data_IF_543182347275
#
_entry.id   IF_543182347275
#
_cell.length_a   1.000
_cell.length_b   1.000
_cell.length_c   1.000
_cell.angle_alpha   90.00
_cell.angle_beta   90.00
_cell.angle_gamma   90.00
#
_symmetry.space_group_name_H-M   'P 1'
#
loop_
_entity.id
_entity.type
_entity.pdbx_description
1 polymer ?
#
# COMPACT_ATOMS: atom_id res chain seq x y z
N UNK A 1 -7.67 17.21 -6.59
CA UNK A 1 -6.82 16.76 -7.77
C UNK A 1 -7.05 17.17 -9.07
N UNK A 2 -6.04 16.88 -10.05
CA UNK A 2 -5.38 17.20 -11.64
C UNK A 2 -5.09 16.07 -11.70
N UNK A 3 -6.03 16.24 -13.44
CA UNK A 3 -5.50 15.47 -13.65
C UNK A 3 -4.77 14.97 -15.26
N UNK A 4 -3.87 14.75 -15.66
CA UNK A 4 -2.57 15.64 -17.18
C UNK A 4 -3.35 14.23 -17.98
N UNK A 5 -3.47 14.47 -19.33
CA UNK A 5 -3.11 13.93 -20.25
C UNK A 5 -2.14 14.03 -20.79
N UNK A 6 -1.16 13.47 -21.47
CA UNK A 6 -0.27 13.44 -22.26
C UNK A 6 -0.34 12.60 -23.33
N UNK A 7 -0.77 13.10 -24.36
CA UNK A 7 -1.10 12.54 -25.78
C UNK A 7 0.44 12.17 -26.70
N UNK A 8 0.89 11.54 -26.85
CA UNK A 8 2.16 10.72 -27.34
C UNK A 8 2.18 9.84 -28.72
N UNK A 9 2.24 10.68 -29.77
CA UNK A 9 2.72 10.02 -31.35
C UNK A 9 3.62 9.28 -31.43
N UNK A 10 4.38 8.04 -31.42
CA UNK A 10 5.26 6.77 -32.04
C UNK A 10 5.65 6.85 -32.90
N UNK A 11 7.25 7.06 -33.25
CA UNK A 11 8.10 6.96 -34.65
C UNK A 11 7.61 5.25 -35.00
N UNK A 12 7.05 4.94 -36.16
CA UNK A 12 6.81 3.49 -36.36
C UNK A 12 8.28 2.72 -36.33
N UNK A 13 8.42 1.82 -35.36
CA UNK A 13 9.21 0.70 -35.15
C UNK A 13 9.85 1.15 -34.00
N UNK A 14 9.20 2.11 -32.94
CA UNK A 14 10.36 2.24 -31.86
C UNK A 14 8.83 1.84 -31.04
N UNK A 15 7.81 1.38 -30.93
CA UNK A 15 6.93 1.17 -29.91
C UNK A 15 7.70 0.25 -28.51
N UNK A 16 8.22 -0.73 -29.13
CA UNK A 16 8.66 -1.39 -27.94
C UNK A 16 10.20 -0.53 -27.20
N UNK A 17 11.13 0.26 -27.43
CA UNK A 17 11.96 1.62 -27.29
C UNK A 17 11.12 2.60 -26.26
N UNK A 18 10.06 3.16 -26.81
CA UNK A 18 9.16 3.69 -25.49
C UNK A 18 8.34 3.09 -24.83
N UNK A 19 7.70 1.54 -24.87
CA UNK A 19 7.38 1.45 -23.91
C UNK A 19 8.00 0.98 -22.71
N UNK A 20 8.99 0.44 -22.94
CA UNK A 20 10.69 0.39 -21.78
C UNK A 20 10.77 1.62 -21.41
N UNK A 21 11.34 2.65 -22.11
CA UNK A 21 11.02 4.21 -21.27
C UNK A 21 10.05 4.62 -20.55
N UNK A 22 8.94 4.29 -21.34
CA UNK A 22 8.05 4.74 -20.47
C UNK A 22 7.82 3.95 -18.64
N UNK A 23 8.01 2.58 -19.13
CA UNK A 23 7.77 1.70 -18.00
C UNK A 23 8.65 2.47 -16.43
N UNK A 24 10.07 2.20 -17.22
CA UNK A 24 10.96 3.22 -15.98
C UNK A 24 10.87 4.49 -15.83
N UNK A 25 9.88 5.43 -16.46
CA UNK A 25 9.61 6.47 -15.72
C UNK A 25 8.75 6.27 -14.90
N UNK A 26 7.83 5.55 -14.97
CA UNK A 26 6.49 5.25 -14.29
C UNK A 26 6.97 4.59 -12.76
N UNK A 27 7.74 3.81 -12.61
CA UNK A 27 8.36 3.31 -11.54
C UNK A 27 9.30 4.36 -11.28
N UNK A 28 10.48 5.41 -11.27
CA UNK A 28 10.81 6.39 -10.60
C UNK A 28 9.59 7.28 -10.70
N UNK A 29 8.74 7.71 -10.71
CA UNK A 29 7.35 8.06 -10.70
C UNK A 29 6.51 7.99 -9.49
N UNK A 30 6.24 6.80 -9.28
CA UNK A 30 5.49 5.66 -7.91
C UNK A 30 6.57 5.86 -6.91
N UNK A 31 7.98 5.62 -6.61
CA UNK A 31 8.49 5.57 -6.02
C UNK A 31 8.84 7.09 -4.97
N UNK A 32 9.54 7.61 -5.97
CA UNK A 32 9.72 9.08 -5.55
C UNK A 32 8.76 10.38 -5.51
N UNK A 33 7.67 10.40 -5.92
CA UNK A 33 6.76 11.37 -6.05
C UNK A 33 5.20 10.80 -5.34
N UNK A 34 4.97 11.23 -4.08
CA UNK A 34 3.76 11.07 -3.15
C UNK A 34 2.48 11.36 -3.81
N UNK A 35 3.07 12.89 -4.47
CA UNK A 35 1.46 13.42 -5.45
C UNK A 35 1.19 12.97 -6.25
N UNK A 36 1.73 12.19 -7.17
CA UNK A 36 1.48 11.38 -7.94
C UNK A 36 0.46 10.14 -7.28
N UNK A 37 -0.31 10.61 -7.68
CA UNK A 37 -1.98 9.38 -7.20
C UNK A 37 -2.37 8.49 -8.29
N UNK A 38 -1.91 9.10 -9.78
CA UNK A 38 -1.87 7.85 -10.39
C UNK A 38 -0.89 7.85 -11.86
N UNK A 39 -0.20 6.85 -12.08
CA UNK A 39 0.20 7.29 -13.48
C UNK A 39 0.58 6.09 -14.95
N UNK A 40 -0.45 6.22 -15.71
CA UNK A 40 -1.50 5.13 -16.31
C UNK A 40 -0.32 5.20 -17.94
N UNK A 41 -0.31 4.67 -18.34
CA UNK A 41 0.29 4.19 -19.69
C UNK A 41 -0.53 3.54 -20.62
N UNK A 42 -1.12 3.83 -21.26
CA UNK A 42 -1.88 3.01 -21.94
C UNK A 42 -1.54 3.46 -23.64
N UNK A 43 -1.94 2.17 -24.61
CA UNK A 43 -2.32 2.49 -26.07
C UNK A 43 -3.93 2.28 -26.40
N UNK A 44 -4.01 3.56 -27.40
CA UNK A 44 -5.24 3.37 -27.70
C UNK A 44 -5.93 2.64 -28.87
N UNK A 45 -6.71 1.82 -28.75
CA UNK A 45 -7.88 1.19 -29.55
C UNK A 45 -7.50 1.74 -30.79
N UNK A 46 -7.63 3.04 -31.48
CA UNK A 46 -7.46 3.47 -32.58
C UNK A 46 -6.19 3.24 -33.47
N UNK A 47 -5.45 3.51 -32.51
CA UNK A 47 -4.12 3.55 -33.15
C UNK A 47 -2.89 2.93 -32.57
N UNK A 48 -1.89 1.97 -32.85
CA UNK A 48 -0.84 1.28 -32.55
C UNK A 48 0.47 1.88 -32.53
N UNK A 49 0.44 3.24 -32.97
CA UNK A 49 1.33 4.63 -32.68
C UNK A 49 0.62 5.55 -31.64
N UNK A 50 -0.32 5.58 -30.96
CA UNK A 50 -0.65 6.52 -30.08
C UNK A 50 -0.82 5.96 -28.67
N UNK A 51 0.02 6.43 -27.98
CA UNK A 51 -0.33 6.16 -26.71
C UNK A 51 -0.35 7.67 -25.65
N UNK A 52 -1.30 7.22 -24.58
CA UNK A 52 -1.57 8.37 -23.43
C UNK A 52 -0.94 8.25 -22.45
N UNK A 53 -0.43 9.23 -21.81
CA UNK A 53 -0.09 9.28 -19.99
C UNK A 53 -1.40 9.93 -19.62
N UNK A 54 -1.54 9.30 -18.41
CA UNK A 54 -2.80 9.44 -17.81
C UNK A 54 -2.35 9.59 -16.34
N UNK A 55 -2.52 10.85 -15.72
CA UNK A 55 -1.34 11.53 -14.53
C UNK A 55 -2.42 11.88 -13.58
N UNK A 56 -2.65 11.70 -11.96
CA UNK A 56 -3.49 12.28 -11.50
C UNK A 56 -2.47 12.84 -9.97
N UNK A 57 -2.68 13.99 -9.75
CA UNK A 57 -2.00 14.89 -8.66
C UNK A 57 -2.87 15.03 -7.68
N UNK A 58 -2.33 15.07 -6.38
CA UNK A 58 -2.99 15.52 -5.43
C UNK A 58 -3.50 16.72 -5.35
N UNK A 59 -2.70 18.33 -5.50
CA UNK A 59 -2.83 19.23 -5.87
C UNK A 59 -1.79 19.51 -7.12
N UNK A 60 -1.39 21.25 -6.88
CA UNK A 60 -0.88 22.18 -7.88
C UNK A 60 0.96 21.85 -7.34
N UNK A 61 1.35 21.75 -6.15
CA UNK A 61 2.65 21.77 -5.68
C UNK A 61 2.74 20.28 -5.86
N UNK A 62 1.89 19.24 -6.17
CA UNK A 62 2.34 18.21 -6.77
C UNK A 62 2.82 17.83 -8.00
N UNK A 63 2.09 18.58 -8.86
CA UNK A 63 1.80 18.21 -10.40
C UNK A 63 3.37 19.79 -11.03
N UNK A 64 3.51 20.97 -10.02
CA UNK A 64 4.83 21.31 -9.61
C UNK A 64 5.85 20.50 -9.92
N UNK A 65 5.88 19.66 -8.29
CA UNK A 65 7.26 18.98 -8.22
C UNK A 65 7.64 18.18 -9.30
N UNK A 66 6.05 17.56 -9.84
CA UNK A 66 6.34 16.41 -10.93
C UNK A 66 7.49 17.21 -12.26
N UNK A 67 6.52 18.41 -12.83
CA UNK A 67 7.27 19.11 -14.22
C UNK A 67 8.58 19.45 -13.86
N UNK A 68 9.40 19.81 -12.45
CA UNK A 68 10.50 20.24 -12.06
C UNK A 68 11.70 19.07 -11.50
N UNK A 69 10.98 18.15 -12.16
CA UNK A 69 11.96 16.30 -11.33
C UNK A 69 12.95 16.52 -11.97
N UNK A 70 14.01 15.80 -11.18
CA UNK A 70 15.09 15.14 -11.78
C UNK A 70 14.88 14.31 -13.07
N UNK A 71 13.91 13.08 -13.05
CA UNK A 71 13.63 12.20 -13.63
C UNK A 71 13.35 12.41 -14.54
N UNK A 72 12.20 13.28 -14.79
CA UNK A 72 11.74 13.75 -16.03
C UNK A 72 12.52 14.23 -16.55
N UNK A 73 12.98 15.01 -16.23
CA UNK A 73 14.29 16.11 -16.72
C UNK A 73 15.67 15.16 -17.37
N UNK A 74 15.71 13.97 -16.93
CA UNK A 74 16.85 12.93 -17.22
C UNK A 74 16.11 12.17 -18.48
N UNK A 75 14.72 11.90 -18.55
CA UNK A 75 13.75 10.73 -19.10
C UNK A 75 13.59 11.65 -20.96
N UNK A 76 13.10 12.93 -21.05
CA UNK A 76 12.86 13.68 -21.86
C UNK A 76 13.80 13.95 -22.95
N UNK A 77 14.93 13.51 -22.91
CA UNK A 77 15.39 13.17 -24.48
C UNK A 77 15.57 11.87 -25.05
N UNK A 78 15.38 10.76 -24.08
CA UNK A 78 14.65 9.74 -24.35
C UNK A 78 13.66 8.94 -24.98
N UNK A 79 12.73 10.02 -24.44
CA UNK A 79 11.32 10.41 -24.50
C UNK A 79 10.89 10.68 -26.55
N UNK A 80 11.63 12.02 -26.20
CA UNK A 80 11.57 12.35 -27.61
C UNK A 80 12.25 12.08 -28.51
N UNK A 81 13.11 11.06 -28.93
CA UNK A 81 13.56 10.33 -29.54
C UNK A 81 12.34 9.15 -30.48
N UNK A 82 11.88 8.65 -29.29
CA UNK A 82 10.63 7.73 -29.91
C UNK A 82 9.37 8.17 -30.53
N UNK A 83 9.70 10.20 -30.27
CA UNK A 83 8.13 10.63 -30.91
C UNK A 83 8.59 10.86 -31.91
N UNK A 84 7.29 11.76 -32.91
CA UNK A 84 6.97 12.26 -33.87
C UNK A 84 7.12 13.63 -33.74
N UNK A 85 6.52 14.09 -32.54
CA UNK A 85 6.63 15.47 -32.08
C UNK A 85 6.33 15.55 -30.20
N UNK A 86 6.61 16.50 -30.15
CA UNK A 86 6.15 16.81 -28.65
C UNK A 86 5.11 16.44 -28.05
N UNK A 87 4.95 15.66 -26.77
CA UNK A 87 3.71 15.06 -26.46
C UNK A 87 2.59 16.44 -26.28
N UNK A 88 1.33 16.37 -26.79
CA UNK A 88 0.42 17.45 -26.46
C UNK A 88 -0.46 16.96 -25.08
N UNK A 89 0.00 17.93 -24.12
CA UNK A 89 -0.24 18.30 -22.62
C UNK A 89 -1.97 18.67 -22.81
N UNK A 90 -2.49 17.77 -21.61
CA UNK A 90 -3.70 18.93 -21.55
C UNK A 90 -3.91 18.63 -19.84
N UNK A 91 -3.88 19.81 -19.62
CA UNK A 91 -4.80 19.79 -17.66
C UNK A 91 -6.32 19.88 -18.05
N UNK A 92 -6.30 18.62 -16.58
CA UNK A 92 -8.04 18.20 -16.62
C UNK A 92 -8.07 18.87 -14.82
N UNK A 93 -9.47 18.89 -14.54
CA UNK A 93 -10.40 19.15 -13.15
C UNK A 93 -11.47 17.90 -13.49
N UNK A 94 -11.42 17.73 -12.35
CA UNK A 94 -12.89 16.89 -12.11
C UNK A 94 -14.19 17.69 -11.74
N UNK A 95 -15.12 17.29 -12.56
CA UNK A 95 -16.14 18.32 -12.69
C UNK A 95 -17.29 17.81 -11.56
N UNK A 96 -16.76 16.41 -11.17
CA UNK A 96 -17.80 16.41 -10.05
C UNK A 96 -16.20 15.40 -8.70
N UNK A 97 -16.92 16.64 -8.08
CA UNK A 97 -15.84 15.85 -6.74
C UNK A 97 -15.85 14.07 -6.65
N UNK A 98 -14.79 13.43 -6.65
CA UNK A 98 -14.30 12.59 -6.31
C UNK A 98 -14.20 12.72 -4.89
N UNK A 99 -14.99 11.40 -3.73
CA UNK A 99 -15.50 11.60 -2.71
C UNK A 99 -13.90 11.09 -1.95
N UNK A 100 -13.47 11.65 -0.60
CA UNK A 100 -12.61 10.96 -0.18
C UNK A 100 -12.24 9.51 0.14
N UNK A 101 -11.11 9.23 -0.67
CA UNK A 101 -10.44 7.37 -0.07
C UNK A 101 -10.05 7.47 1.25
N UNK A 102 -10.39 6.53 1.42
CA UNK A 102 -9.51 5.81 2.71
C UNK A 102 -8.54 6.25 2.93
N UNK A 103 -8.34 6.72 3.84
CA UNK A 103 -6.83 7.67 3.99
C UNK A 103 -5.42 6.22 3.49
N UNK A 104 -4.84 6.80 2.59
CA UNK A 104 -3.35 6.76 1.83
C UNK A 104 -2.81 5.47 2.65
N UNK A 105 -2.51 5.96 4.00
CA UNK A 105 -1.83 4.89 5.15
C UNK A 105 -2.74 3.83 5.38
N UNK A 106 -3.70 3.95 5.39
CA UNK A 106 -4.68 2.42 5.40
C UNK A 106 -4.30 0.91 4.24
N UNK A 107 -3.82 0.22 4.97
CA UNK A 107 -3.05 -0.95 3.75
C UNK A 107 -3.78 -2.10 4.14
N UNK A 108 -4.19 -2.60 5.30
CA UNK A 108 -4.77 -3.54 5.43
C UNK A 108 -6.01 -3.83 6.45
N UNK A 109 -6.87 -4.87 6.23
CA UNK A 109 -7.99 -5.13 7.76
C UNK A 109 -7.40 -6.83 7.94
N UNK A 110 -7.22 -6.76 9.38
CA UNK A 110 -6.92 -7.97 9.71
C UNK A 110 -8.17 -8.66 10.57
N UNK A 111 -7.93 -10.23 10.14
CA UNK A 111 -8.58 -11.30 10.90
C UNK A 111 -8.36 -12.25 11.50
N UNK A 112 -8.59 -12.70 12.95
CA UNK A 112 -7.79 -13.59 13.26
C UNK A 112 -9.13 -15.14 13.34
N UNK A 113 -8.51 -15.96 12.84
CA UNK A 113 -9.51 -16.84 12.26
C UNK A 113 -9.07 -18.36 13.11
N UNK A 114 -10.20 -19.26 13.25
CA UNK A 114 -9.85 -20.58 13.76
C UNK A 114 -8.70 -21.29 13.30
N UNK A 115 -8.95 -21.65 12.31
CA UNK A 115 -8.16 -22.55 11.00
C UNK A 115 -7.87 -21.71 9.34
N UNK A 116 -6.68 -21.40 9.46
CA UNK A 116 -6.51 -20.40 8.60
C UNK A 116 -6.64 -21.36 7.25
N UNK A 117 -5.80 -22.37 7.21
CA UNK A 117 -5.99 -22.90 5.66
C UNK A 117 -7.40 -23.27 5.09
N UNK A 118 -8.18 -23.03 5.99
CA UNK A 118 -10.09 -23.42 5.59
C UNK A 118 -10.04 -21.83 5.80
N UNK A 119 -9.85 -21.06 5.98
CA UNK A 119 -10.29 -19.78 5.55
C UNK A 119 -9.87 -19.25 4.69
N UNK A 120 -8.78 -19.32 3.88
CA UNK A 120 -7.77 -18.95 2.54
C UNK A 120 -8.73 -19.46 1.81
N UNK A 121 -8.96 -20.87 1.92
CA UNK A 121 -9.57 -21.68 0.62
C UNK A 121 -11.42 -21.07 0.85
N UNK A 122 -12.04 -20.60 1.21
CA UNK A 122 -13.44 -20.00 1.93
C UNK A 122 -13.22 -18.53 0.98
N UNK A 123 -12.12 -17.41 1.80
CA UNK A 123 -12.02 -16.44 1.38
C UNK A 123 -11.85 -15.99 -0.55
N UNK A 124 -10.83 -17.14 -0.62
CA UNK A 124 -10.27 -16.80 -2.28
C UNK A 124 -11.60 -17.74 -2.85
N UNK A 125 -12.78 -18.66 -2.68
CA UNK A 125 -13.32 -19.28 -3.45
C UNK A 125 -14.69 -18.01 -3.35
N UNK A 126 -15.32 -17.50 -2.37
CA UNK A 126 -15.89 -16.40 -2.13
C UNK A 126 -15.70 -15.20 -2.96
N UNK A 127 -14.52 -14.86 -2.76
CA UNK A 127 -14.56 -13.12 -3.38
C UNK A 127 -13.16 -13.59 -4.74
N UNK A 128 -13.17 -14.66 -5.25
CA UNK A 128 -12.15 -14.64 -6.34
C UNK A 128 -10.45 -14.01 -6.37
N UNK A 129 -10.02 -14.21 -5.07
CA UNK A 129 -9.06 -13.70 -4.71
C UNK A 129 -7.87 -15.00 -4.52
N UNK A 130 -6.59 -14.68 -4.39
CA UNK A 130 -5.25 -15.21 -4.05
C UNK A 130 -4.82 -14.71 -3.05
N UNK A 131 -4.14 -15.47 -2.03
CA UNK A 131 -3.44 -15.59 -0.76
C UNK A 131 -1.78 -15.85 -1.06
N UNK A 132 -0.96 -15.13 -0.31
CA UNK A 132 0.37 -15.13 0.00
C UNK A 132 0.46 -16.87 0.37
N UNK A 133 2.14 -17.26 0.20
CA UNK A 133 2.05 -18.41 1.09
C UNK A 133 1.85 -18.24 2.75
N UNK A 134 1.76 -18.74 3.65
CA UNK A 134 1.65 -18.30 5.30
C UNK A 134 3.17 -18.11 5.40
N UNK A 135 3.60 -17.01 5.91
CA UNK A 135 4.33 -16.54 7.01
C UNK A 135 4.23 -16.67 8.41
N UNK A 136 5.62 -17.30 9.48
CA UNK A 136 5.59 -17.04 11.10
C UNK A 136 6.31 -15.92 11.05
N UNK A 137 5.71 -14.62 11.35
CA UNK A 137 6.44 -13.94 12.19
C UNK A 137 6.60 -14.02 13.22
N UNK A 138 7.89 -13.92 14.10
CA UNK A 138 8.49 -14.20 15.61
C UNK A 138 8.46 -12.87 16.11
N UNK A 139 7.82 -12.51 17.18
CA UNK A 139 7.86 -11.47 17.98
C UNK A 139 8.37 -11.67 19.61
N UNK A 140 9.16 -10.73 19.57
CA UNK A 140 10.43 -11.31 20.18
C UNK A 140 10.00 -11.18 22.04
N UNK A 141 8.91 -9.81 21.39
CA UNK A 141 8.37 -8.88 22.77
C UNK A 141 7.15 -8.49 22.43
N UNK A 142 6.28 -9.34 22.58
CA UNK A 142 4.81 -8.89 22.61
C UNK A 142 4.26 -8.71 24.07
N UNK A 143 3.43 -7.38 24.10
CA UNK A 143 2.40 -6.89 25.59
C UNK A 143 1.37 -7.02 25.31
N UNK A 144 0.40 -8.28 25.94
CA UNK A 144 -1.06 -8.40 25.57
C UNK A 144 -1.63 -9.23 26.54
N UNK A 145 -2.08 -8.49 28.11
CA UNK A 145 -1.56 -7.87 28.35
C UNK A 145 -0.28 -7.52 29.20
N UNK A 146 0.08 -9.19 29.47
CA UNK A 146 2.07 -9.58 29.86
C UNK A 146 2.60 -9.20 28.71
N UNK A 147 4.15 -9.24 29.05
CA UNK A 147 5.11 -9.49 28.11
C UNK A 147 5.20 -10.75 27.88
N UNK A 148 5.31 -11.22 26.80
CA UNK A 148 5.96 -12.30 26.22
C UNK A 148 6.45 -12.27 24.94
N UNK A 149 7.35 -13.09 24.51
CA UNK A 149 7.52 -14.00 22.96
C UNK A 149 6.40 -14.43 22.29
N UNK A 150 6.22 -14.32 20.89
CA UNK A 150 5.14 -14.64 20.55
C UNK A 150 5.73 -15.06 18.77
N UNK A 151 4.86 -15.57 18.52
CA UNK A 151 4.82 -16.22 17.26
C UNK A 151 3.54 -16.16 16.51
N UNK A 152 3.27 -15.22 15.42
CA UNK A 152 2.13 -14.91 14.52
C UNK A 152 2.49 -15.85 13.14
N UNK A 153 1.19 -16.21 13.02
CA UNK A 153 0.92 -17.23 11.46
C UNK A 153 -0.12 -16.34 10.38
N UNK A 154 0.26 -15.42 9.47
CA UNK A 154 -0.68 -15.02 8.46
C UNK A 154 -0.34 -15.30 7.21
N UNK A 155 -1.13 -14.79 6.36
CA UNK A 155 -1.59 -14.35 4.91
C UNK A 155 -1.81 -13.05 4.84
N UNK A 156 -1.76 -13.07 3.82
CA UNK A 156 -2.26 -10.96 2.72
C UNK A 156 -2.57 -11.97 1.33
N UNK A 157 -3.60 -10.77 1.08
CA UNK A 157 -4.04 -11.21 -0.35
C UNK A 157 -3.70 -10.35 -1.00
N UNK A 158 -3.30 -11.17 -2.48
CA UNK A 158 -2.70 -10.93 -3.42
C UNK A 158 -3.33 -9.79 -4.35
N UNK A 159 -3.92 -8.80 -3.57
CA UNK A 159 -4.68 -7.54 -4.25
C UNK A 159 -4.05 -6.07 -4.08
N UNK A 160 -4.65 -5.18 -4.59
CA UNK A 160 -4.37 -3.65 -4.38
C UNK A 160 -4.57 -3.68 -2.62
N UNK A 161 -3.96 -2.61 -2.03
CA UNK A 161 -4.44 -2.51 -0.48
C UNK A 161 -5.76 -1.66 -0.46
N UNK A 162 -7.05 -1.75 0.43
CA UNK A 162 -6.60 -2.68 1.63
C UNK A 162 -6.09 -4.23 1.47
N UNK A 163 -5.50 -5.17 2.16
CA UNK A 163 -4.84 -6.55 1.97
C UNK A 163 -6.12 -7.17 2.90
N UNK A 164 -6.38 -8.08 2.53
CA UNK A 164 -7.02 -8.93 3.75
C UNK A 164 -6.16 -10.18 4.40
N UNK A 165 -5.67 -9.26 5.85
CA UNK A 165 -4.84 -10.18 6.67
C UNK A 165 -5.40 -11.16 7.81
N UNK A 166 -5.05 -12.73 6.87
CA UNK A 166 -5.81 -13.64 7.76
C UNK A 166 -4.87 -14.29 8.91
N UNK A 167 -4.71 -14.24 10.18
CA UNK A 167 -4.31 -14.70 10.79
C UNK A 167 -4.77 -15.68 11.53
N UNK A 168 -3.87 -17.11 11.90
CA UNK A 168 -4.28 -17.82 12.55
C UNK A 168 -4.15 -17.93 14.27
N UNK A 169 -5.71 -18.15 14.65
CA UNK A 169 -5.85 -17.77 16.27
C UNK A 169 -4.65 -18.73 16.85
N UNK A 170 -4.15 -18.21 17.83
CA UNK A 170 -3.10 -18.64 18.55
C UNK A 170 -3.11 -17.84 20.24
N UNK A 171 -2.62 -18.81 21.07
CA UNK A 171 -2.25 -18.49 22.53
C UNK A 171 -3.65 -17.34 23.18
N UNK A 172 -3.18 -16.97 24.15
CA UNK A 172 -4.42 -15.86 24.79
C UNK A 172 -4.75 -14.35 24.48
N UNK A 173 -3.70 -14.14 24.46
CA UNK A 173 -3.73 -12.59 23.97
C UNK A 173 -4.40 -11.91 22.41
N UNK A 174 -3.70 -10.81 21.84
CA UNK A 174 -4.80 -10.05 20.95
C UNK A 174 -4.83 -11.02 19.27
N UNK A 175 -4.27 -12.20 19.76
CA UNK A 175 -4.36 -12.89 18.37
C UNK A 175 -4.70 -14.58 18.63
N UNK A 176 -5.29 -14.69 19.91
CA UNK A 176 -6.43 -15.27 20.28
C UNK A 176 -7.81 -15.87 19.50
N UNK A 177 -7.89 -17.18 20.15
CA UNK A 177 -9.42 -17.47 19.58
C UNK A 177 -10.45 -16.75 20.12
N UNK A 178 -9.93 -16.01 21.19
CA UNK A 178 -11.44 -14.68 21.36
C UNK A 178 -11.76 -13.83 20.62
N UNK A 179 -11.17 -13.76 19.59
CA UNK A 179 -10.73 -12.48 18.59
C UNK A 179 -11.65 -12.95 17.17
N UNK A 180 -11.38 -14.28 17.10
CA UNK A 180 -12.34 -14.94 15.89
C UNK A 180 -13.72 -14.01 15.49
N UNK A 181 -14.11 -13.93 14.20
CA UNK A 181 -15.07 -13.65 13.60
C UNK A 181 -15.86 -12.32 13.58
N UNK A 182 -14.28 -11.66 13.61
CA UNK A 182 -14.72 -10.04 13.49
C UNK A 182 -13.83 -9.50 12.71
N UNK A 183 -13.58 -8.24 11.84
CA UNK A 183 -12.71 -7.51 11.74
C UNK A 183 -11.85 -7.06 13.31
N UNK A 184 -10.63 -7.59 13.72
CA UNK A 184 -9.85 -7.26 14.89
C UNK A 184 -9.45 -5.49 14.62
N UNK A 185 -8.92 -5.54 13.24
CA UNK A 185 -8.67 -4.10 13.22
C UNK A 185 -8.38 -3.54 12.07
N UNK A 186 -8.11 -2.35 11.45
CA UNK A 186 -7.80 -1.66 10.50
C UNK A 186 -6.00 -1.35 10.78
N UNK A 187 -5.61 -1.26 9.79
CA UNK A 187 -4.17 -1.47 9.79
C UNK A 187 -3.59 -0.20 8.80
N UNK A 188 -2.62 0.73 9.26
CA UNK A 188 -2.01 1.60 9.04
C UNK A 188 -1.01 1.94 9.42
N UNK A 189 -0.16 2.19 7.98
CA UNK A 189 1.34 3.24 7.71
C UNK A 189 1.29 3.99 8.78
N UNK A 190 2.22 3.66 9.68
CA UNK A 190 3.10 5.03 10.55
C UNK A 190 4.64 5.31 10.88
N UNK A 191 4.75 6.98 10.19
CA UNK A 191 6.40 7.05 10.03
C UNK A 191 7.10 7.40 11.20
N UNK A 192 6.14 7.79 12.46
CA UNK A 192 6.63 8.05 13.62
C UNK A 192 5.47 7.23 14.77
N UNK A 193 5.92 6.57 14.91
CA UNK A 193 5.62 5.63 16.30
C UNK A 193 5.60 6.36 17.82
N UNK A 194 6.44 6.85 17.87
CA UNK A 194 6.51 7.77 19.53
C UNK A 194 5.63 8.93 19.08
N UNK A 195 5.63 9.68 18.46
CA UNK A 195 4.65 10.94 18.38
C UNK A 195 3.65 10.04 18.11
N UNK A 196 3.03 9.17 17.37
CA UNK A 196 1.79 8.25 17.56
C UNK A 196 0.87 8.01 18.74
N UNK A 197 2.37 7.55 19.58
CA UNK A 197 1.83 7.06 21.26
C UNK A 197 1.39 8.41 21.74
N UNK A 198 2.14 9.60 21.81
CA UNK A 198 2.16 10.37 22.17
C UNK A 198 0.35 11.23 21.96
N UNK A 199 0.17 10.91 20.77
CA UNK A 199 -0.93 11.15 20.40
C UNK A 199 -2.15 10.42 20.80
N UNK A 200 -1.49 9.52 21.03
CA UNK A 200 -3.22 8.35 21.49
C UNK A 200 -2.83 8.80 23.11
N UNK A 201 -2.26 8.96 23.44
CA UNK A 201 -2.25 9.45 25.54
C UNK A 201 -3.11 10.51 25.52
N UNK A 202 -2.68 12.01 24.38
CA UNK A 202 -3.45 13.02 24.62
C UNK A 202 -4.82 12.63 24.24
N UNK A 203 -5.41 12.00 23.14
CA UNK A 203 -6.65 11.61 23.07
C UNK A 203 -7.68 10.95 23.97
N UNK A 204 -6.64 9.95 25.35
CA UNK A 204 -7.37 9.27 25.91
C UNK A 204 -7.77 7.74 25.18
N UNK A 205 -6.92 7.59 24.02
CA UNK A 205 -7.09 6.42 23.32
C UNK A 205 -6.09 5.20 24.13
N UNK A 206 -7.15 4.07 24.72
CA UNK A 206 -5.71 2.88 25.06
C UNK A 206 -5.03 2.29 23.73
N UNK A 207 -4.36 1.12 24.46
CA UNK A 207 -3.45 0.48 23.52
C UNK A 207 -3.57 -1.00 24.38
N UNK A 208 -4.02 -2.02 23.01
CA UNK A 208 -4.33 -3.06 23.69
C UNK A 208 -3.10 -4.17 23.45
N UNK A 209 -2.12 -3.89 22.58
CA UNK A 209 -1.01 -4.98 22.58
C UNK A 209 0.23 -3.91 21.73
N UNK A 210 1.04 -4.45 22.49
CA UNK A 210 2.51 -4.05 21.47
C UNK A 210 3.33 -4.73 21.02
N UNK A 211 4.03 -4.14 19.71
CA UNK A 211 4.68 -5.27 19.60
C UNK A 211 6.39 -5.17 19.11
N UNK A 212 7.14 -5.29 20.15
CA UNK A 212 8.78 -4.52 20.03
C UNK A 212 9.75 -5.88 19.94
N UNK A 213 10.83 -5.04 19.39
CA UNK A 213 12.00 -5.87 19.11
C UNK A 213 12.68 -6.22 20.90
N UNK A 214 12.39 -5.81 21.60
CA UNK A 214 13.09 -6.19 23.05
C UNK A 214 12.63 -4.92 24.18
N UNK A 215 12.43 -5.50 25.20
CA UNK A 215 12.00 -4.45 26.27
C UNK A 215 12.25 -2.88 26.27
N UNK A 216 11.33 -2.05 26.32
CA UNK A 216 11.30 -0.63 26.25
C UNK A 216 12.47 -0.30 24.87
N UNK A 217 12.01 -1.38 23.71
CA UNK A 217 11.78 -0.47 22.47
C UNK A 217 11.02 0.37 21.92
N UNK A 218 11.01 1.53 21.15
CA UNK A 218 10.00 1.59 20.54
C UNK A 218 9.12 0.57 19.84
N UNK A 219 7.54 0.48 19.82
CA UNK A 219 7.47 -0.53 19.01
C UNK A 219 7.27 -0.63 18.06
N UNK A 220 7.54 -1.54 16.71
CA UNK A 220 7.69 -1.19 15.38
C UNK A 220 5.76 -1.43 15.02
N UNK A 221 4.79 -2.10 15.53
CA UNK A 221 3.53 -2.19 15.66
C UNK A 221 2.86 -2.14 16.68
N UNK A 222 1.53 -1.34 17.22
CA UNK A 222 1.01 -1.23 18.13
C UNK A 222 -0.48 -1.02 17.32
N UNK A 223 -1.33 -1.87 18.63
CA UNK A 223 -2.99 -1.87 18.37
C UNK A 223 -3.83 -1.24 19.43
N UNK A 224 -4.32 -0.52 18.98
CA UNK A 224 -5.64 0.56 20.15
C UNK A 224 -6.30 -0.29 20.78
N UNK A 225 -6.41 0.17 21.78
CA UNK A 225 -8.12 -0.64 22.09
C UNK A 225 -9.61 -0.14 21.62
N UNK A 226 -10.32 -0.88 21.54
CA UNK A 226 -11.12 -1.00 20.62
C UNK A 226 -12.49 0.06 21.10
N UNK A 227 -13.01 0.09 19.53
CA UNK A 227 -14.52 1.65 19.21
C UNK A 227 -15.33 0.97 19.57
N UNK A 228 -16.31 1.25 18.88
CA UNK A 228 -17.95 1.51 19.54
C UNK A 228 -18.09 0.04 19.11
N UNK A 229 -17.65 -0.12 17.64
CA UNK A 229 -18.07 -1.40 17.26
C UNK A 229 -17.10 -2.66 17.28
N UNK A 230 -16.01 -2.59 18.39
CA UNK A 230 -15.37 -3.78 18.75
C UNK A 230 -13.71 -3.62 18.12
N UNK A 231 -13.78 -3.08 16.64
CA UNK A 231 -12.40 -3.08 15.50
C UNK A 231 -11.87 -2.15 16.93
N UNK A 232 -10.15 -2.37 16.59
CA UNK A 232 -9.05 -1.39 16.16
C UNK A 232 -8.47 -0.60 15.16
N UNK A 233 -7.12 -0.06 15.51
CA UNK A 233 -6.41 0.25 14.37
C UNK A 233 -5.26 -0.30 15.30
N UNK A 234 -4.22 -0.72 13.69
CA UNK A 234 -3.21 -1.34 14.18
C UNK A 234 -2.29 -0.10 13.76
N UNK A 235 -1.29 0.58 14.09
CA UNK A 235 -0.27 1.36 13.84
C UNK A 235 1.00 0.34 13.12
N UNK A 236 1.48 0.26 11.84
CA UNK A 236 2.58 -0.62 11.82
C UNK A 236 3.69 0.59 11.37
N UNK A 237 5.07 0.20 11.63
CA UNK A 237 6.45 1.25 10.77
C UNK A 237 6.42 0.99 9.83
N UNK A 238 6.84 2.40 9.17
CA UNK A 238 7.38 2.20 7.85
C UNK A 238 8.59 1.00 7.41
N UNK A 239 8.67 0.67 8.07
CA UNK A 239 10.15 -0.13 8.19
C UNK A 239 10.04 -1.69 7.74
N UNK A 240 8.65 -1.85 7.98
CA UNK A 240 7.66 -3.50 7.84
C UNK A 240 7.09 -3.35 6.19
N UNK A 241 6.86 -1.51 5.75
CA UNK A 241 5.99 -1.42 4.31
C UNK A 241 6.88 -2.80 3.00
N UNK A 242 8.08 -2.45 2.90
CA UNK A 242 9.03 -3.07 1.68
C UNK A 242 8.94 -4.46 1.85
N UNK A 243 8.88 -5.52 2.96
CA UNK A 243 9.32 -6.46 2.87
C UNK A 243 7.65 -7.35 2.77
N UNK A 244 6.77 -5.88 3.19
CA UNK A 244 5.13 -6.60 2.84
C UNK A 244 4.50 -6.59 1.60
N UNK A 245 4.68 -5.29 0.90
CA UNK A 245 4.54 -5.10 -0.41
C UNK A 245 5.35 -6.49 -0.87
N UNK A 246 6.84 -6.47 -0.75
CA UNK A 246 6.95 -7.84 -1.45
C UNK A 246 6.70 -9.41 -1.58
N UNK A 247 6.07 -9.56 -0.03
CA UNK A 247 5.20 -10.72 0.18
C UNK A 247 4.63 -10.31 -0.51
N UNK A 248 3.25 -9.66 -0.86
CA UNK A 248 1.99 -9.45 -1.41
C UNK A 248 2.15 -9.53 -3.07
N UNK A 249 3.37 -8.83 -3.77
CA UNK A 249 3.83 -9.05 -4.59
C UNK A 249 4.03 -10.84 -5.45
N UNK A 250 5.11 -10.68 -4.85
CA UNK A 250 5.61 -12.23 -5.08
C UNK A 250 4.70 -13.37 -4.57
N UNK A 251 3.75 -13.47 -3.35
CA UNK A 251 3.45 -14.86 -3.06
C UNK A 251 4.33 -15.17 -1.48
N UNK A 252 5.64 -14.88 -1.63
CA UNK A 252 6.56 -15.22 -0.75
C UNK A 252 7.06 -14.26 0.19
N UNK A 253 6.91 -14.21 1.35
CA UNK A 253 7.95 -13.29 2.22
C UNK A 253 9.32 -13.43 2.12
N UNK A 254 10.11 -11.70 2.09
CA UNK A 254 11.64 -11.90 2.10
C UNK A 254 12.37 -12.50 2.98
N UNK A 255 13.48 -13.41 2.60
CA UNK A 255 14.69 -14.03 3.26
C UNK A 255 15.48 -12.79 3.85
#
# INVERSE_FOLDING_TARGET
>A
MITVIAEQQVVPGREEELDAVMAGLRDAILESEPGCLRFDYVRTEESPLRRLVIEEYRDAAALESHQGSRHLREFLPRLLACLTEFPKVTTCRNVVPVPDSVPDSLFHVGMVVPDLEKAVALHSDVLGIEFTEPHVFRIPWLEDPDPHPAELTAVFSRTGAPYYELIQAAGDGIISAAHCGKILYYGVWEPDMDARLERLRRQGIGVDAYFRSGPGAIPFAVITAPDLLGARVEYVGLGDRPPIEEWVRTGRYPE
#
